data_IF_081241467354
#
_entry.id   IF_081241467354
#
_cell.length_a   1.000
_cell.length_b   1.000
_cell.length_c   1.000
_cell.angle_alpha   90.00
_cell.angle_beta   90.00
_cell.angle_gamma   90.00
#
_symmetry.space_group_name_H-M   'P 1'
#
loop_
_entity.id
_entity.type
_entity.pdbx_description
1 polymer ?
#
# COMPACT_ATOMS: atom_id res chain seq x y z
N UNK A 1 0.41 15.95 -36.32
CA UNK A 1 0.16 16.76 -34.86
C UNK A 1 0.75 15.99 -33.43
N UNK A 2 2.39 17.09 -34.17
CA UNK A 2 3.56 16.63 -32.55
C UNK A 2 3.29 17.85 -31.17
N UNK A 3 2.16 19.33 -31.34
CA UNK A 3 2.12 19.83 -30.59
C UNK A 3 1.29 19.91 -29.32
N UNK A 4 0.32 18.63 -29.58
CA UNK A 4 -0.34 18.22 -28.82
C UNK A 4 0.67 17.37 -27.35
N UNK A 5 1.55 16.15 -27.89
CA UNK A 5 1.97 15.42 -27.24
C UNK A 5 3.59 16.10 -26.36
N UNK A 6 4.19 17.03 -27.08
CA UNK A 6 4.95 17.61 -26.14
C UNK A 6 4.61 18.70 -25.03
N UNK A 7 3.28 19.32 -25.31
CA UNK A 7 2.60 19.71 -24.41
C UNK A 7 1.98 19.41 -23.24
N UNK A 8 1.51 18.18 -23.19
CA UNK A 8 1.43 16.89 -22.41
C UNK A 8 2.25 16.39 -21.41
N UNK A 9 3.49 16.44 -22.30
CA UNK A 9 5.01 15.76 -21.32
C UNK A 9 5.63 16.86 -20.91
N UNK A 10 5.49 18.56 -21.23
CA UNK A 10 6.18 19.35 -20.18
C UNK A 10 4.89 19.52 -19.41
N UNK A 11 3.95 19.67 -19.54
CA UNK A 11 3.00 20.13 -18.15
C UNK A 11 3.11 18.91 -17.16
N UNK A 12 3.08 17.70 -17.74
CA UNK A 12 3.78 16.47 -16.29
C UNK A 12 4.58 16.78 -15.86
N UNK A 13 5.83 16.55 -16.71
CA UNK A 13 7.03 17.12 -16.27
C UNK A 13 7.55 18.13 -15.28
N UNK A 14 6.22 19.76 -15.36
CA UNK A 14 5.97 20.44 -14.48
C UNK A 14 5.56 20.28 -13.41
N UNK A 15 4.36 19.37 -13.06
CA UNK A 15 3.68 18.94 -12.22
C UNK A 15 4.88 18.08 -10.84
N UNK A 16 5.33 17.21 -11.90
CA UNK A 16 6.59 16.10 -11.19
C UNK A 16 7.69 16.50 -10.38
N UNK A 17 7.99 18.00 -11.26
CA UNK A 17 9.20 18.70 -10.77
C UNK A 17 9.02 19.66 -9.76
N UNK A 18 7.68 19.86 -9.84
CA UNK A 18 6.95 20.94 -8.65
C UNK A 18 6.71 19.78 -7.69
N UNK A 19 6.19 18.93 -7.58
CA UNK A 19 5.91 17.73 -6.30
C UNK A 19 7.48 17.12 -5.89
N UNK A 20 8.22 17.37 -6.49
CA UNK A 20 9.94 16.85 -6.11
C UNK A 20 10.59 17.91 -5.54
N UNK A 21 10.30 19.39 -5.94
CA UNK A 21 10.94 20.14 -5.45
C UNK A 21 10.37 20.47 -4.01
N UNK A 22 8.68 20.24 -3.98
CA UNK A 22 8.10 20.60 -2.59
C UNK A 22 8.51 19.49 -1.65
N UNK A 23 8.42 18.26 -2.10
CA UNK A 23 9.01 17.28 -1.15
C UNK A 23 10.25 17.14 -0.69
N UNK A 24 10.95 17.88 -1.63
CA UNK A 24 12.72 18.15 -1.00
C UNK A 24 12.77 19.57 -0.05
N UNK A 25 12.04 20.14 -0.32
CA UNK A 25 11.62 21.37 0.72
C UNK A 25 10.57 20.60 1.83
N UNK A 26 10.11 20.27 1.89
CA UNK A 26 9.23 19.69 3.26
C UNK A 26 10.51 18.90 4.25
N UNK A 27 10.91 18.04 3.33
CA UNK A 27 11.78 16.94 3.80
C UNK A 27 13.29 17.55 4.77
N UNK A 28 13.54 19.21 3.84
CA UNK A 28 14.62 19.98 5.21
C UNK A 28 13.38 20.51 5.72
N UNK A 29 12.33 20.78 5.98
CA UNK A 29 11.81 21.34 6.69
C UNK A 29 11.28 20.10 8.47
N UNK A 30 10.96 18.88 7.63
CA UNK A 30 10.30 18.03 8.71
C UNK A 30 11.81 17.53 9.53
N UNK A 31 13.04 17.29 8.42
CA UNK A 31 14.21 17.10 9.44
C UNK A 31 14.57 17.72 10.45
N UNK A 32 14.26 19.42 10.21
CA UNK A 32 14.98 20.52 11.18
C UNK A 32 14.34 20.53 12.43
N UNK A 33 12.75 19.69 11.49
CA UNK A 33 11.96 20.10 13.28
C UNK A 33 12.06 19.12 13.66
N UNK A 34 12.18 17.70 13.72
CA UNK A 34 12.69 16.43 14.29
C UNK A 34 13.79 16.22 14.90
N UNK A 35 14.80 17.15 14.77
CA UNK A 35 16.05 17.40 15.45
C UNK A 35 16.33 18.26 16.36
N UNK A 36 14.70 19.30 16.59
CA UNK A 36 14.58 19.60 17.46
C UNK A 36 13.51 18.99 18.18
N UNK A 37 12.42 18.22 17.86
CA UNK A 37 11.67 17.99 18.56
C UNK A 37 11.47 16.73 19.20
N UNK A 38 12.71 15.45 18.85
CA UNK A 38 12.94 14.13 19.39
C UNK A 38 13.90 14.43 20.02
N UNK A 39 13.92 13.67 21.37
CA UNK A 39 14.39 13.33 22.28
C UNK A 39 16.03 12.85 21.91
N UNK A 40 16.99 12.92 22.28
CA UNK A 40 18.02 11.97 21.44
C UNK A 40 18.35 11.69 20.19
N UNK A 41 18.14 12.72 19.57
CA UNK A 41 18.20 12.78 17.93
C UNK A 41 19.49 12.82 17.58
N UNK A 42 20.43 12.62 17.80
CA UNK A 42 21.76 12.02 17.53
C UNK A 42 22.23 10.82 18.15
N UNK A 43 21.31 10.06 19.19
CA UNK A 43 21.69 8.59 19.07
C UNK A 43 20.55 7.95 17.46
N UNK A 44 19.64 8.68 16.96
CA UNK A 44 19.29 7.68 16.01
C UNK A 44 20.08 7.47 14.71
N UNK A 45 19.92 6.86 14.67
CA UNK A 45 21.00 6.43 12.89
C UNK A 45 20.67 6.98 11.84
N UNK A 46 21.75 8.05 11.18
CA UNK A 46 21.09 8.78 9.89
C UNK A 46 20.48 8.41 8.92
N UNK A 47 20.49 7.40 8.24
CA UNK A 47 19.44 6.68 7.36
C UNK A 47 18.21 6.82 8.17
N UNK A 48 17.76 6.19 9.51
CA UNK A 48 16.28 6.73 10.10
C UNK A 48 16.33 7.73 10.44
N UNK A 49 16.84 8.88 10.51
CA UNK A 49 16.65 10.26 10.83
C UNK A 49 16.40 10.96 8.88
N UNK A 50 16.84 10.72 8.31
CA UNK A 50 16.70 10.78 6.76
C UNK A 50 15.50 9.91 6.34
N UNK A 51 15.07 8.66 6.33
CA UNK A 51 14.15 8.06 6.26
C UNK A 51 12.59 8.48 6.90
N UNK A 52 12.84 9.21 7.87
CA UNK A 52 11.82 9.29 8.87
C UNK A 52 11.08 10.97 8.33
N UNK A 53 12.16 11.53 8.17
CA UNK A 53 12.07 12.99 7.32
C UNK A 53 10.94 13.19 5.99
N UNK A 54 11.57 12.28 5.16
CA UNK A 54 11.45 11.71 4.01
C UNK A 54 9.77 11.06 4.08
N UNK A 55 9.85 10.31 4.79
CA UNK A 55 8.37 9.48 5.17
C UNK A 55 7.01 10.73 5.54
N UNK A 56 7.27 12.09 6.41
CA UNK A 56 6.64 13.25 6.99
C UNK A 56 6.67 13.69 5.42
N UNK A 57 7.71 14.14 4.89
CA UNK A 57 7.20 15.17 3.96
C UNK A 57 6.66 14.34 2.90
N UNK A 58 6.57 13.47 2.62
CA UNK A 58 5.49 12.53 1.83
C UNK A 58 3.90 12.81 2.09
N UNK A 59 3.67 12.85 3.78
CA UNK A 59 2.12 12.93 3.96
C UNK A 59 1.15 13.88 3.15
N UNK A 60 2.06 15.20 3.24
CA UNK A 60 0.93 15.99 2.00
C UNK A 60 0.32 15.48 0.82
N UNK A 61 1.57 14.67 0.22
CA UNK A 61 1.20 14.37 -1.18
C UNK A 61 0.25 12.64 -0.90
N UNK A 62 0.33 12.18 0.19
CA UNK A 62 -0.56 11.46 0.45
C UNK A 62 -2.24 11.75 0.42
N UNK A 63 -1.88 12.89 1.67
CA UNK A 63 -3.55 13.29 1.56
C UNK A 63 -3.85 13.79 0.24
N UNK A 64 -2.93 14.49 -0.98
CA UNK A 64 -3.71 14.66 -2.06
C UNK A 64 -4.33 13.88 -2.72
N UNK A 65 -2.99 12.65 -2.38
CA UNK A 65 -3.82 11.48 -3.58
C UNK A 65 -4.93 10.72 -3.23
N UNK A 66 -5.15 10.80 -1.56
CA UNK A 66 -6.66 10.12 -1.34
C UNK A 66 -7.67 11.32 -1.82
N UNK A 67 -7.44 12.53 -1.59
CA UNK A 67 -8.79 13.63 -2.35
C UNK A 67 -9.21 13.34 -3.55
N UNK A 68 -7.42 13.37 -4.38
CA UNK A 68 -8.04 13.21 -5.78
C UNK A 68 -8.65 11.93 -6.44
N UNK A 69 -8.66 10.58 -5.62
CA UNK A 69 -8.84 9.30 -5.89
C UNK A 69 -10.02 8.92 -5.22
N UNK A 70 -10.60 9.75 -4.08
CA UNK A 70 -11.87 9.44 -3.61
C UNK A 70 -13.16 8.64 -4.72
N UNK A 71 -13.35 10.35 -5.54
CA UNK A 71 -14.48 10.02 -6.43
C UNK A 71 -14.21 9.02 -7.45
N UNK A 72 -12.91 8.32 -7.91
CA UNK A 72 -13.25 7.04 -8.96
C UNK A 72 -13.24 5.80 -7.86
N UNK A 73 -13.00 6.02 -6.80
CA UNK A 73 -13.15 5.18 -5.29
C UNK A 73 -14.50 4.82 -5.19
N UNK A 74 -15.61 5.42 -5.20
CA UNK A 74 -16.88 5.66 -4.56
C UNK A 74 -17.43 5.60 -5.92
N UNK A 75 -16.99 5.57 -7.45
CA UNK A 75 -17.78 5.38 -8.32
C UNK A 75 -17.18 4.16 -9.16
N UNK A 76 -16.38 3.48 -8.38
CA UNK A 76 -15.47 2.18 -8.87
C UNK A 76 -16.40 1.18 -10.20
N UNK A 77 -17.77 1.10 -9.38
CA UNK A 77 -18.63 -0.27 -9.86
C UNK A 77 -19.46 0.79 -10.84
N UNK A 78 -19.50 1.78 -11.06
CA UNK A 78 -20.57 2.07 -11.98
C UNK A 78 -19.88 2.65 -13.18
N UNK A 79 -21.00 2.25 -13.95
CA UNK A 79 -20.78 2.15 -15.85
C UNK A 79 -19.45 3.15 -16.36
N UNK A 80 -18.87 2.03 -16.79
CA UNK A 80 -17.67 3.15 -17.69
C UNK A 80 -17.93 4.44 -19.14
N UNK A 81 -19.28 4.38 -19.30
CA UNK A 81 -19.97 6.13 -19.69
C UNK A 81 -20.11 6.80 -18.84
N UNK A 82 -20.14 6.43 -17.25
CA UNK A 82 -20.24 7.23 -16.16
C UNK A 82 -19.01 8.38 -15.61
N UNK A 83 -17.59 7.76 -16.71
CA UNK A 83 -16.46 8.17 -16.26
C UNK A 83 -16.48 9.70 -17.07
N UNK A 84 -15.82 10.86 -16.16
CA UNK A 84 -15.85 12.04 -16.61
C UNK A 84 -14.26 11.92 -17.42
N UNK A 85 -14.09 12.73 -18.29
CA UNK A 85 -12.64 13.85 -18.14
C UNK A 85 -12.15 14.24 -17.38
N UNK A 86 -13.07 14.70 -16.10
CA UNK A 86 -12.22 15.17 -14.80
C UNK A 86 -11.48 14.30 -14.01
N UNK A 87 -12.17 12.89 -14.39
CA UNK A 87 -12.02 11.69 -13.72
C UNK A 87 -10.60 11.51 -14.10
N UNK A 88 -10.19 11.54 -15.47
CA UNK A 88 -9.03 10.54 -16.26
C UNK A 88 -8.32 12.19 -15.79
N UNK A 89 -8.31 13.00 -15.74
CA UNK A 89 -7.37 14.60 -15.29
C UNK A 89 -7.08 14.29 -13.72
N UNK A 90 -7.66 13.62 -13.01
CA UNK A 90 -7.83 13.67 -11.46
C UNK A 90 -6.44 12.66 -11.46
N UNK A 91 -6.77 11.57 -11.97
CA UNK A 91 -5.78 10.47 -11.91
C UNK A 91 -4.27 10.63 -12.59
N UNK A 92 -4.78 11.36 -13.49
CA UNK A 92 -3.19 11.97 -14.44
C UNK A 92 -2.03 12.90 -13.15
N UNK A 93 -3.14 13.85 -12.56
CA UNK A 93 -2.74 14.57 -11.63
C UNK A 93 -1.89 13.69 -10.94
N UNK A 94 -2.88 12.95 -9.95
CA UNK A 94 -2.28 11.89 -8.90
C UNK A 94 -1.29 11.51 -9.06
N UNK A 95 -0.85 10.78 -10.53
CA UNK A 95 0.53 10.35 -10.84
C UNK A 95 1.54 11.08 -11.32
N UNK A 96 1.25 12.40 -11.69
CA UNK A 96 2.08 12.90 -11.81
C UNK A 96 2.93 13.32 -10.59
N UNK A 97 1.71 13.68 -9.44
CA UNK A 97 2.07 14.07 -8.08
C UNK A 97 2.88 13.24 -7.47
N UNK A 98 2.45 11.75 -7.33
CA UNK A 98 2.92 10.90 -6.86
C UNK A 98 4.54 10.84 -7.78
N UNK A 99 4.22 10.18 -8.92
CA UNK A 99 5.65 10.43 -9.37
C UNK A 99 6.83 11.03 -9.03
N UNK A 100 6.80 12.31 -9.03
CA UNK A 100 7.73 13.65 -8.21
C UNK A 100 8.19 13.50 -7.01
N UNK A 101 6.80 13.03 -5.83
CA UNK A 101 7.39 13.06 -4.46
C UNK A 101 8.19 12.05 -4.01
N UNK A 102 7.73 10.21 -5.43
CA UNK A 102 8.25 9.30 -4.93
C UNK A 102 9.58 9.04 -5.45
N UNK A 103 10.00 9.93 -6.19
CA UNK A 103 11.25 10.18 -7.23
C UNK A 103 12.20 10.71 -6.06
N UNK A 104 11.75 11.48 -5.26
CA UNK A 104 12.90 12.12 -4.27
C UNK A 104 12.69 11.81 -3.12
N UNK A 105 11.80 10.65 -3.02
CA UNK A 105 12.00 9.15 -2.13
C UNK A 105 13.21 8.11 -2.39
N UNK A 106 13.02 7.70 -3.74
CA UNK A 106 14.22 7.37 -4.21
C UNK A 106 15.66 7.70 -4.00
N UNK A 107 16.14 8.82 -3.75
CA UNK A 107 16.93 9.25 -3.35
C UNK A 107 17.45 9.09 -2.20
N UNK A 108 16.44 8.61 -0.99
CA UNK A 108 17.01 8.48 -0.01
C UNK A 108 17.03 7.21 0.46
N UNK A 109 18.26 6.59 1.51
CA UNK A 109 18.78 5.49 1.70
C UNK A 109 17.69 4.35 2.05
N UNK A 110 17.40 3.46 1.36
CA UNK A 110 16.69 2.21 1.62
C UNK A 110 17.04 0.80 1.73
N UNK A 111 17.45 0.46 3.09
CA UNK A 111 17.61 -0.59 3.91
C UNK A 111 17.25 -1.76 3.40
N UNK A 112 15.89 -2.01 2.27
CA UNK A 112 15.11 -2.86 1.65
C UNK A 112 14.63 -3.47 0.70
N UNK A 113 15.48 -4.34 -0.10
CA UNK A 113 15.26 -4.03 -1.82
C UNK A 113 13.69 -4.32 -2.00
N UNK A 114 12.95 -4.99 -1.02
CA UNK A 114 11.50 -5.04 -1.42
C UNK A 114 10.75 -3.59 -1.21
N UNK A 115 11.01 -3.28 -0.13
CA UNK A 115 10.78 -1.55 -0.04
C UNK A 115 10.78 -0.73 -1.24
N UNK A 116 11.93 -1.47 -1.74
CA UNK A 116 12.39 -0.31 -3.04
C UNK A 116 11.09 -0.64 -4.04
N UNK A 117 11.46 -1.78 -4.42
CA UNK A 117 10.62 -2.41 -5.68
C UNK A 117 9.18 -2.14 -5.82
N UNK A 118 8.33 -2.17 -4.20
CA UNK A 118 6.92 -1.55 -3.76
C UNK A 118 6.62 -0.01 -4.19
N UNK A 119 7.90 0.79 -3.86
CA UNK A 119 7.50 2.17 -3.67
C UNK A 119 8.65 2.26 -5.60
N UNK A 120 9.06 1.70 -6.17
CA UNK A 120 9.17 2.24 -7.57
C UNK A 120 7.55 1.82 -8.37
N UNK A 121 7.16 0.41 -7.48
CA UNK A 121 6.38 -0.41 -8.95
C UNK A 121 4.75 1.09 -8.58
N UNK A 122 4.50 1.22 -7.77
CA UNK A 122 3.29 2.50 -7.46
C UNK A 122 3.58 3.51 -8.86
N UNK A 123 4.66 4.06 -8.80
CA UNK A 123 4.48 5.29 -9.78
C UNK A 123 5.14 4.89 -11.17
N UNK A 124 5.75 3.75 -11.21
CA UNK A 124 6.03 2.98 -12.64
C UNK A 124 4.52 2.35 -13.28
N UNK A 125 3.39 1.73 -12.58
CA UNK A 125 2.30 1.51 -12.93
C UNK A 125 1.55 2.73 -13.54
N UNK A 126 2.01 3.62 -12.79
CA UNK A 126 0.89 5.43 -13.14
C UNK A 126 1.62 5.78 -14.14
N UNK A 127 2.91 5.12 -14.06
CA UNK A 127 3.32 5.90 -15.55
C UNK A 127 3.12 4.92 -16.52
N UNK A 128 3.00 3.87 -16.78
CA UNK A 128 2.41 2.93 -17.95
C UNK A 128 0.90 3.58 -18.00
N UNK A 129 0.25 3.71 -17.20
CA UNK A 129 -1.24 4.23 -17.50
C UNK A 129 -0.82 5.62 -17.99
N UNK A 130 -0.56 6.22 -17.81
CA UNK A 130 -0.12 7.63 -18.35
C UNK A 130 0.31 7.67 -20.21
N UNK A 131 1.09 6.51 -19.99
CA UNK A 131 2.26 6.27 -21.25
C UNK A 131 1.07 5.76 -22.60
N UNK A 132 -0.11 4.78 -21.59
CA UNK A 132 -0.54 3.83 -22.07
C UNK A 132 -2.33 4.60 -22.31
N UNK A 133 -2.80 5.76 -21.98
CA UNK A 133 -4.03 6.48 -21.83
C UNK A 133 -3.53 7.84 -21.89
N UNK A 134 -3.67 8.08 -23.11
CA UNK A 134 -3.66 9.67 -23.41
C UNK A 134 -5.27 10.25 -24.34
N UNK A 135 -6.02 9.21 -24.40
CA UNK A 135 -7.26 9.26 -25.47
C UNK A 135 -8.23 10.16 -24.77
N UNK A 136 -8.52 10.41 -23.47
CA UNK A 136 -9.64 10.71 -22.89
C UNK A 136 -10.69 10.03 -23.23
N UNK A 137 -10.37 8.72 -23.31
CA UNK A 137 -11.48 7.38 -24.11
C UNK A 137 -12.07 6.52 -22.74
N UNK A 138 -13.29 5.80 -22.85
CA UNK A 138 -13.43 4.60 -22.00
C UNK A 138 -12.69 3.95 -21.32
N UNK A 139 -12.05 3.48 -22.29
CA UNK A 139 -10.78 2.61 -21.74
C UNK A 139 -9.85 2.49 -21.25
N UNK A 140 -9.81 4.29 -20.86
CA UNK A 140 -8.90 4.90 -19.39
C UNK A 140 -9.38 4.43 -18.28
N UNK A 141 -10.89 4.22 -17.93
CA UNK A 141 -11.51 4.30 -17.18
C UNK A 141 -11.55 2.99 -16.49
N UNK A 142 -11.21 1.65 -16.82
CA UNK A 142 -11.01 0.57 -16.67
C UNK A 142 -9.92 0.49 -15.97
N UNK A 143 -8.83 0.91 -16.66
CA UNK A 143 -7.64 0.84 -15.97
C UNK A 143 -7.06 2.07 -14.79
N UNK A 144 -7.68 3.02 -15.05
CA UNK A 144 -7.14 4.13 -13.84
C UNK A 144 -8.24 3.19 -12.70
N UNK A 145 -9.37 2.65 -12.67
CA UNK A 145 -9.78 2.50 -11.50
C UNK A 145 -9.25 1.38 -11.00
N UNK A 146 -8.35 0.20 -12.07
CA UNK A 146 -8.05 -0.65 -11.02
C UNK A 146 -6.94 -0.01 -10.27
N UNK A 147 -6.18 0.87 -10.69
CA UNK A 147 -4.89 1.31 -10.06
C UNK A 147 -5.03 2.64 -8.80
N UNK A 148 -6.44 3.06 -8.72
CA UNK A 148 -6.85 3.91 -8.15
C UNK A 148 -6.79 3.48 -6.77
N UNK A 149 -7.27 1.97 -6.58
CA UNK A 149 -7.27 1.40 -5.22
C UNK A 149 -5.97 1.25 -4.60
N UNK A 150 -5.08 0.77 -5.65
CA UNK A 150 -3.41 0.94 -4.85
C UNK A 150 -2.98 2.60 -4.33
N UNK A 151 -3.48 3.20 -5.33
CA UNK A 151 -2.85 4.78 -5.09
C UNK A 151 -3.35 5.48 -3.61
N UNK A 152 -5.24 5.04 -3.68
CA UNK A 152 -5.76 5.27 -2.57
C UNK A 152 -5.55 4.38 -1.53
N UNK A 153 -5.21 2.94 -1.12
CA UNK A 153 -5.48 2.33 -0.17
C UNK A 153 -4.14 2.45 0.32
N UNK A 154 -3.06 1.86 -0.67
CA UNK A 154 -1.95 1.75 -0.46
C UNK A 154 -1.35 2.77 0.21
N UNK A 155 -1.13 4.01 -0.98
CA UNK A 155 0.54 4.87 -1.22
C UNK A 155 -0.72 6.46 -0.05
N UNK A 156 -1.48 6.19 -0.38
CA UNK A 156 -2.62 7.48 0.32
C UNK A 156 -2.78 7.24 2.03
N UNK A 157 -3.82 6.25 2.29
CA UNK A 157 -4.25 5.73 3.73
C UNK A 157 -3.10 4.69 4.51
N UNK A 158 -2.62 3.44 3.19
CA UNK A 158 -1.70 3.07 3.85
C UNK A 158 -0.29 3.40 4.67
N UNK A 159 0.32 3.72 3.67
CA UNK A 159 1.35 5.12 3.33
C UNK A 159 1.50 5.60 4.70
N UNK A 160 0.16 6.92 4.94
CA UNK A 160 0.36 7.34 6.02
C UNK A 160 -0.02 6.79 7.26
N UNK A 161 -0.52 5.82 7.40
CA UNK A 161 -0.88 4.84 8.64
C UNK A 161 0.84 4.53 9.15
N UNK A 162 1.23 3.62 8.00
CA UNK A 162 2.48 3.21 8.07
C UNK A 162 3.95 4.38 8.88
N UNK A 163 3.52 5.20 8.38
CA UNK A 163 4.26 6.75 8.74
C UNK A 163 4.19 6.53 9.65
N UNK A 164 3.09 7.12 10.46
CA UNK A 164 2.52 6.93 11.81
C UNK A 164 3.22 6.12 13.19
N UNK A 165 2.79 5.18 12.30
CA UNK A 165 3.62 3.77 13.19
C UNK A 165 5.33 3.95 13.52
N UNK A 166 5.71 4.26 12.35
CA UNK A 166 7.13 4.25 12.22
C UNK A 166 8.20 5.09 12.69
N UNK A 167 7.42 6.24 12.54
CA UNK A 167 7.61 7.42 13.85
C UNK A 167 7.08 7.47 15.30
N UNK A 168 6.38 6.89 15.33
CA UNK A 168 6.37 6.27 16.78
C UNK A 168 6.93 5.67 17.19
N UNK A 169 7.73 4.36 16.59
CA UNK A 169 8.86 3.33 17.11
C UNK A 169 9.88 3.52 16.78
N UNK A 170 10.41 4.60 15.79
CA UNK A 170 11.44 4.39 15.42
C UNK A 170 12.11 6.17 16.10
N UNK A 171 11.22 7.14 16.22
CA UNK A 171 11.31 8.40 16.55
C UNK A 171 11.34 8.71 18.31
N UNK A 172 9.95 8.41 18.31
CA UNK A 172 9.39 9.13 19.83
C UNK A 172 9.36 7.53 20.86
N UNK A 173 9.72 6.18 20.64
CA UNK A 173 9.50 5.44 21.49
C UNK A 173 10.13 5.37 22.92
N UNK A 174 10.99 6.17 22.76
CA UNK A 174 11.75 6.63 24.19
C UNK A 174 11.08 7.75 24.98
N UNK A 175 9.92 8.28 24.27
CA UNK A 175 9.66 9.59 24.94
C UNK A 175 8.28 9.41 25.41
N UNK A 176 7.47 7.99 24.93
CA UNK A 176 6.08 7.27 24.84
C UNK A 176 5.74 6.76 25.68
N UNK A 177 5.34 6.38 27.54
CA UNK A 177 4.64 5.41 28.17
C UNK A 177 4.84 3.98 27.19
N UNK A 178 5.72 2.71 27.37
CA UNK A 178 5.44 1.62 26.72
C UNK A 178 3.84 1.16 26.75
N UNK A 179 3.27 1.65 27.56
CA UNK A 179 1.94 1.13 27.49
C UNK A 179 1.16 1.81 26.78
N UNK A 180 1.34 3.08 26.20
CA UNK A 180 0.39 3.82 25.14
C UNK A 180 1.22 3.70 23.88
N UNK A 181 2.26 3.89 23.99
CA UNK A 181 2.86 3.49 22.59
C UNK A 181 2.54 1.87 22.34
N UNK A 182 2.77 0.81 22.99
CA UNK A 182 1.60 -0.07 22.34
C UNK A 182 0.46 -0.34 22.11
N UNK A 183 -0.65 0.27 22.60
CA UNK A 183 -2.36 0.80 22.59
C UNK A 183 -1.86 1.67 20.92
N UNK A 184 -1.57 2.26 21.00
CA UNK A 184 -1.40 3.21 19.64
C UNK A 184 -1.12 2.52 18.01
N UNK A 185 0.38 1.35 18.49
CA UNK A 185 0.86 0.72 17.47
C UNK A 185 -0.03 -0.29 17.14
N UNK A 186 -0.88 -0.86 18.02
CA UNK A 186 -1.69 -1.77 17.90
C UNK A 186 -3.02 -1.51 16.96
N UNK A 187 -3.68 -0.44 17.42
CA UNK A 187 -4.66 0.33 16.63
C UNK A 187 -4.42 0.59 14.95
N UNK A 188 -3.45 1.47 15.50
CA UNK A 188 -2.84 1.29 13.95
C UNK A 188 -2.53 0.58 12.91
N UNK A 189 -2.12 -1.00 13.35
CA UNK A 189 -1.74 -2.20 12.92
C UNK A 189 -3.14 -2.58 12.28
N UNK A 190 -4.23 -2.60 13.04
CA UNK A 190 -5.48 -2.94 13.02
C UNK A 190 -5.67 -1.85 11.34
N UNK A 191 -5.89 -0.82 11.91
CA UNK A 191 -6.14 0.19 10.76
C UNK A 191 -5.50 -0.14 9.14
N UNK A 192 -3.94 -0.90 9.04
CA UNK A 192 -3.37 -0.90 8.62
C UNK A 192 -3.75 -2.36 8.03
N UNK A 193 -4.24 -3.27 8.60
CA UNK A 193 -5.06 -4.62 8.11
C UNK A 193 -6.14 -4.46 7.56
N UNK A 194 -7.03 -3.91 8.35
CA UNK A 194 -8.34 -3.19 7.71
C UNK A 194 -8.34 -2.68 5.98
N UNK A 195 -7.56 -1.41 5.93
CA UNK A 195 -7.05 -0.95 4.50
C UNK A 195 -6.90 -2.05 3.96
N UNK A 196 -5.87 -2.80 4.29
CA UNK A 196 -5.12 -3.52 2.94
C UNK A 196 -6.19 -4.51 3.08
N UNK A 197 -6.82 -5.48 3.72
CA UNK A 197 -8.22 -6.17 3.49
C UNK A 197 -9.41 -5.31 2.40
N UNK A 198 -9.52 -4.19 2.72
CA UNK A 198 -10.66 -3.44 2.08
C UNK A 198 -9.79 -2.69 0.37
N UNK A 199 -8.53 -2.81 0.57
CA UNK A 199 -7.97 -2.70 -0.75
C UNK A 199 -7.67 -3.76 -2.12
N UNK A 200 -7.67 -4.75 -1.51
CA UNK A 200 -7.28 -6.37 -1.85
C UNK A 200 -8.50 -6.88 -2.04
N UNK A 201 -9.53 -6.93 -1.47
CA UNK A 201 -10.62 -7.43 -1.69
C UNK A 201 -11.63 -6.45 -2.70
N UNK A 202 -11.33 -4.83 -2.60
CA UNK A 202 -11.85 -4.34 -3.73
C UNK A 202 -11.08 -4.05 -5.16
N UNK A 203 -10.05 -4.67 -4.75
CA UNK A 203 -8.94 -4.59 -5.99
C UNK A 203 -9.35 -6.13 -6.88
N UNK A 204 -10.05 -7.25 -5.99
CA UNK A 204 -10.29 -8.78 -6.80
C UNK A 204 -11.72 -8.39 -7.12
N UNK A 205 -12.52 -7.68 -6.51
CA UNK A 205 -14.09 -7.51 -6.86
C UNK A 205 -14.07 -6.91 -8.46
N UNK A 206 -13.41 -5.85 -8.26
CA UNK A 206 -12.93 -5.38 -9.44
C UNK A 206 -12.66 -5.64 -10.87
N UNK A 207 -11.58 -6.96 -10.75
CA UNK A 207 -11.15 -7.40 -11.66
C UNK A 207 -12.28 -8.21 -12.01
N UNK A 208 -12.79 -8.89 -11.34
CA UNK A 208 -13.95 -9.92 -11.35
C UNK A 208 -15.25 -9.11 -12.50
N UNK A 209 -15.35 -7.84 -11.75
CA UNK A 209 -16.77 -7.33 -12.04
C UNK A 209 -16.19 -6.43 -13.67
N UNK A 210 -15.19 -6.09 -13.91
CA UNK A 210 -14.64 -5.59 -15.07
C UNK A 210 -14.05 -6.23 -16.26
N UNK A 211 -14.05 -7.95 -15.72
CA UNK A 211 -12.95 -8.92 -16.20
C UNK A 211 -12.99 -8.99 -17.68
N UNK A 212 -14.41 -8.93 -18.32
CA UNK A 212 -14.55 -9.36 -19.89
C UNK A 212 -13.87 -8.19 -20.98
N UNK A 213 -14.54 -6.64 -19.86
CA UNK A 213 -13.70 -5.24 -20.62
C UNK A 213 -12.31 -5.46 -19.93
N UNK A 214 -11.75 -5.68 -19.63
CA UNK A 214 -9.68 -5.88 -19.11
C UNK A 214 -9.43 -6.73 -20.06
N UNK A 215 -10.30 -8.01 -19.99
CA UNK A 215 -9.56 -9.27 -20.98
C UNK A 215 -9.49 -8.74 -22.50
N UNK A 216 -10.70 -8.03 -22.84
CA UNK A 216 -10.79 -7.76 -24.33
C UNK A 216 -9.59 -6.62 -24.86
N UNK A 217 -9.18 -5.66 -23.76
CA UNK A 217 -8.52 -4.65 -23.73
C UNK A 217 -7.20 -5.16 -23.78
N UNK A 218 -6.80 -6.42 -22.99
CA UNK A 218 -4.65 -6.45 -22.61
C UNK A 218 -4.97 -7.60 -23.85
N UNK A 219 -6.17 -8.21 -24.40
CA UNK A 219 -5.79 -9.52 -25.65
C UNK A 219 -5.38 -10.70 -24.61
N UNK A 220 -5.66 -11.81 -25.28
CA UNK A 220 -5.97 -13.40 -24.40
C UNK A 220 -5.13 -13.74 -23.33
N UNK A 221 -3.58 -13.47 -23.93
CA UNK A 221 -2.19 -13.69 -23.62
C UNK A 221 -1.83 -12.52 -22.27
N UNK A 222 -2.30 -11.52 -22.56
CA UNK A 222 -1.05 -10.48 -21.77
C UNK A 222 -2.07 -9.62 -20.35
N UNK A 223 -3.28 -10.03 -20.69
CA UNK A 223 -4.20 -9.70 -19.44
C UNK A 223 -3.28 -10.93 -18.13
N UNK A 224 -2.65 -11.75 -18.10
CA UNK A 224 -1.93 -12.49 -17.21
C UNK A 224 -0.31 -11.34 -16.55
N UNK A 225 0.31 -10.97 -17.37
CA UNK A 225 0.96 -9.96 -16.95
C UNK A 225 0.38 -9.19 -15.94
N UNK A 226 -0.46 -7.68 -15.79
CA UNK A 226 -1.15 -7.08 -15.06
C UNK A 226 -1.78 -7.85 -14.13
N UNK A 227 -2.41 -9.06 -14.20
CA UNK A 227 -2.76 -9.45 -13.18
C UNK A 227 -1.77 -10.06 -12.23
N UNK A 228 -0.73 -10.87 -12.27
CA UNK A 228 0.21 -11.04 -11.82
C UNK A 228 1.22 -10.22 -11.00
N UNK A 229 1.21 -8.88 -11.51
CA UNK A 229 1.80 -7.42 -11.24
C UNK A 229 0.46 -7.08 -9.88
N UNK A 230 -0.32 -7.29 -9.75
CA UNK A 230 -1.73 -6.74 -8.90
C UNK A 230 -1.56 -7.42 -7.95
N UNK A 231 -1.37 -9.61 -8.03
CA UNK A 231 -1.25 -10.18 -6.68
C UNK A 231 0.06 -9.97 -6.59
N UNK A 232 0.75 -9.43 -7.19
CA UNK A 232 2.63 -9.11 -6.43
C UNK A 232 2.29 -8.18 -5.38
N UNK A 233 1.36 -7.58 -5.43
CA UNK A 233 1.12 -5.78 -4.94
C UNK A 233 0.45 -5.99 -3.70
N UNK A 234 -0.84 -6.73 -4.23
CA UNK A 234 -1.73 -7.41 -3.03
C UNK A 234 -0.87 -8.47 -2.05
N UNK A 235 -0.12 -9.11 -2.42
CA UNK A 235 0.94 -10.22 -1.81
C UNK A 235 2.34 -8.92 -0.78
N UNK A 236 2.25 -8.00 -1.58
CA UNK A 236 3.17 -7.12 -0.82
C UNK A 236 2.89 -6.50 0.38
N UNK A 237 1.85 -5.78 -0.05
CA UNK A 237 0.66 -5.15 1.04
C UNK A 237 0.34 -6.09 2.04
N UNK A 238 -0.11 -7.28 2.44
CA UNK A 238 -0.37 -8.27 3.32
C UNK A 238 1.02 -8.56 3.73
N UNK A 239 2.07 -8.82 2.93
CA UNK A 239 3.32 -9.07 4.17
C UNK A 239 3.55 -8.01 4.86
N UNK A 240 3.91 -6.79 4.48
CA UNK A 240 3.78 -5.53 5.39
C UNK A 240 2.71 -5.79 6.67
N UNK A 241 1.15 -5.75 6.03
CA UNK A 241 0.31 -5.65 7.30
C UNK A 241 0.84 -6.64 8.02
N UNK A 242 0.38 -7.83 7.94
CA UNK A 242 1.17 -8.72 8.88
C UNK A 242 2.59 -8.81 9.71
N UNK A 243 3.08 -8.41 9.11
CA UNK A 243 4.73 -7.69 9.76
C UNK A 243 4.42 -6.84 10.90
N UNK A 244 2.94 -5.64 10.88
CA UNK A 244 3.33 -4.89 12.03
C UNK A 244 2.29 -5.20 12.77
N UNK A 245 1.66 -6.35 12.23
CA UNK A 245 0.84 -6.86 13.42
C UNK A 245 1.79 -7.74 14.30
N UNK A 246 2.94 -8.13 13.81
CA UNK A 246 3.53 -9.40 14.61
C UNK A 246 4.75 -8.14 15.39
N UNK A 247 5.04 -6.79 15.29
CA UNK A 247 5.25 -6.27 15.59
C UNK A 247 4.58 -5.46 17.17
N UNK A 248 3.24 -5.31 16.83
CA UNK A 248 2.24 -5.07 17.95
C UNK A 248 2.15 -6.15 19.01
N UNK A 249 2.33 -7.23 18.32
CA UNK A 249 2.33 -8.40 19.45
C UNK A 249 3.52 -8.31 20.93
N UNK A 250 4.89 -8.22 19.85
CA UNK A 250 5.85 -8.09 20.43
C UNK A 250 5.62 -6.73 21.52
N UNK A 251 5.13 -5.21 20.56
CA UNK A 251 5.30 -4.58 21.89
C UNK A 251 3.74 -4.52 23.28
N UNK A 252 3.16 -5.71 22.93
CA UNK A 252 2.01 -5.76 23.98
C UNK A 252 3.02 -6.51 25.17
N UNK A 253 3.19 -7.46 24.58
CA UNK A 253 4.08 -8.60 25.41
C UNK A 253 5.06 -7.88 26.24
N UNK A 254 6.16 -7.25 25.63
CA UNK A 254 6.72 -5.85 26.51
C UNK A 254 5.92 -5.07 27.51
N UNK A 255 5.08 -4.53 27.02
CA UNK A 255 4.37 -3.66 27.75
C UNK A 255 3.22 -4.69 28.59
N UNK A 256 3.23 -5.92 28.93
CA UNK A 256 2.05 -6.73 30.02
C UNK A 256 1.09 -6.16 29.55
N UNK A 257 0.71 -5.81 28.46
CA UNK A 257 -0.55 -6.16 28.00
C UNK A 257 -0.78 -7.29 27.19
N UNK A 258 -1.43 -8.51 27.93
CA UNK A 258 -1.90 -9.60 27.17
C UNK A 258 -1.51 -11.23 28.42
N UNK A 259 -0.83 -11.37 29.32
CA UNK A 259 -0.85 -11.79 30.24
C UNK A 259 -2.50 -12.16 30.89
N UNK A 260 -3.14 -13.21 30.03
CA UNK A 260 -4.01 -13.67 30.71
C UNK A 260 -3.66 -14.53 31.76
N UNK A 261 -4.15 -14.54 32.76
CA UNK A 261 -4.18 -15.50 34.05
C UNK A 261 -3.56 -17.38 33.61
N UNK A 262 -3.72 -17.42 32.11
CA UNK A 262 -3.72 -18.88 31.44
C UNK A 262 -2.22 -19.21 31.11
N UNK A 263 -1.27 -18.31 31.07
CA UNK A 263 -0.04 -18.19 30.78
C UNK A 263 0.64 -18.30 32.37
N UNK A 264 1.06 -17.85 32.99
CA UNK A 264 1.52 -18.56 33.91
C UNK A 264 1.27 -19.82 34.71
N UNK A 265 0.32 -20.54 34.77
CA UNK A 265 0.26 -22.10 34.61
C UNK A 265 0.82 -22.99 33.76
N UNK A 266 1.44 -22.06 32.49
CA UNK A 266 1.75 -22.82 31.65
C UNK A 266 3.25 -23.28 31.33
N UNK A 267 4.21 -22.71 32.48
CA UNK A 267 5.94 -22.93 32.12
C UNK A 267 6.18 -23.48 33.60
N UNK A 268 5.49 -24.21 33.54
CA UNK A 268 5.68 -25.69 34.76
C UNK A 268 5.45 -26.63 34.17
N UNK A 269 4.46 -26.87 33.15
CA UNK A 269 4.21 -28.36 32.38
C UNK A 269 4.71 -28.42 30.90
N UNK A 270 5.15 -27.69 30.32
CA UNK A 270 5.14 -28.01 28.81
C UNK A 270 6.79 -28.15 28.21
N UNK A 271 7.26 -29.02 29.13
CA UNK A 271 8.77 -29.23 28.59
C UNK A 271 9.16 -30.21 27.99
N UNK A 272 8.12 -30.78 27.18
CA UNK A 272 7.58 -32.16 26.67
C UNK A 272 6.05 -32.10 25.00
N UNK A 273 6.37 -31.51 24.35
CA UNK A 273 5.71 -32.11 23.09
C UNK A 273 6.11 -31.64 21.58
N UNK A 274 5.72 -32.83 20.62
CA UNK A 274 6.35 -32.87 19.68
C UNK A 274 5.84 -32.19 18.18
N UNK A 275 6.54 -31.64 17.19
CA UNK A 275 6.16 -31.20 15.55
C UNK A 275 4.39 -31.98 15.50
N UNK A 276 3.71 -30.75 15.04
CA UNK A 276 2.38 -30.80 14.25
C UNK A 276 1.99 -29.34 13.93
N UNK A 277 2.21 -29.39 12.35
CA UNK A 277 1.42 -28.00 12.12
C UNK A 277 0.25 -27.48 12.52
N UNK A 278 -0.41 -28.24 13.20
CA UNK A 278 -1.57 -28.09 14.58
C UNK A 278 -0.80 -26.97 15.32
N UNK A 279 0.35 -27.25 15.96
CA UNK A 279 0.97 -26.53 16.90
C UNK A 279 0.78 -25.38 16.67
N UNK A 280 1.07 -24.92 15.75
CA UNK A 280 1.65 -23.29 15.15
C UNK A 280 0.26 -22.80 15.54
N UNK A 281 -0.68 -23.23 15.40
CA UNK A 281 -2.10 -22.79 15.54
C UNK A 281 -2.93 -22.40 16.85
N UNK A 282 -2.27 -23.50 17.93
CA UNK A 282 -2.50 -23.02 19.55
C UNK A 282 -1.59 -22.16 20.15
N UNK A 283 -0.97 -21.56 19.65
CA UNK A 283 0.32 -20.38 20.17
C UNK A 283 -0.29 -19.64 19.74
N UNK A 284 -0.96 -18.86 18.74
CA UNK A 284 -1.40 -17.62 17.97
C UNK A 284 -2.15 -16.36 18.84
N UNK A 285 -1.94 -15.27 18.84
CA UNK A 285 -3.15 -14.50 19.53
C UNK A 285 -4.33 -14.73 18.87
N UNK A 286 -5.76 -14.18 19.10
CA UNK A 286 -6.90 -13.99 18.56
C UNK A 286 -6.70 -12.91 17.67
N UNK A 287 -6.01 -11.91 17.95
CA UNK A 287 -5.54 -10.68 16.74
C UNK A 287 -4.92 -11.44 15.28
N UNK A 288 -3.84 -12.32 15.52
CA UNK A 288 -3.12 -12.74 14.36
C UNK A 288 -3.71 -13.98 13.72
N UNK A 289 -4.86 -14.31 14.56
CA UNK A 289 -5.50 -15.12 13.74
C UNK A 289 -6.70 -14.84 12.86
N UNK A 290 -6.93 -13.50 13.75
CA UNK A 290 -7.86 -12.89 12.96
C UNK A 290 -7.43 -11.98 11.66
N UNK A 291 -6.48 -11.62 11.81
CA UNK A 291 -5.44 -11.15 10.66
C UNK A 291 -5.15 -11.92 9.70
N UNK A 292 -4.57 -13.31 9.79
CA UNK A 292 -4.38 -14.64 9.06
C UNK A 292 -5.84 -14.70 8.33
N UNK A 293 -6.82 -14.53 9.22
CA UNK A 293 -8.41 -15.03 8.33
C UNK A 293 -8.69 -14.00 7.25
N UNK A 294 -8.31 -12.90 7.73
CA UNK A 294 -8.96 -11.46 7.03
C UNK A 294 -7.74 -11.93 5.26
N UNK A 295 -6.70 -12.29 5.66
CA UNK A 295 -5.84 -12.46 4.65
C UNK A 295 -5.77 -13.55 3.90
N UNK A 296 -6.65 -14.68 4.41
CA UNK A 296 -6.76 -16.11 4.01
C UNK A 296 -8.14 -16.04 2.82
N UNK A 297 -8.97 -14.94 3.51
CA UNK A 297 -10.13 -14.42 2.43
C UNK A 297 -9.65 -13.62 1.04
N UNK A 298 -8.95 -12.98 1.19
CA UNK A 298 -8.34 -12.28 -0.14
C UNK A 298 -7.71 -13.21 -1.14
N UNK A 299 -7.02 -14.20 -0.37
CA UNK A 299 -6.00 -15.45 -1.41
C UNK A 299 -7.42 -16.19 -1.92
N UNK A 300 -8.44 -16.71 -1.22
CA UNK A 300 -9.78 -17.14 -1.95
C UNK A 300 -10.31 -16.19 -2.95
N UNK A 301 -10.45 -14.81 -2.60
CA UNK A 301 -10.97 -14.11 -3.67
C UNK A 301 -10.24 -13.70 -4.69
N UNK A 302 -8.65 -13.44 -4.40
CA UNK A 302 -7.88 -13.65 -6.13
C UNK A 302 -7.61 -15.02 -6.22
N UNK A 303 -7.84 -16.29 -6.28
CA UNK A 303 -8.34 -17.33 -6.51
C UNK A 303 -9.18 -17.63 -7.78
N UNK A 304 -10.24 -17.06 -7.06
CA UNK A 304 -11.32 -17.02 -8.03
C UNK A 304 -11.28 -16.32 -9.25
N UNK A 305 -10.53 -14.85 -8.80
CA UNK A 305 -9.93 -14.17 -10.35
C UNK A 305 -9.20 -15.11 -11.03
N UNK A 306 -8.45 -15.55 -10.54
CA UNK A 306 -6.96 -16.24 -11.59
C UNK A 306 -8.05 -17.92 -11.94
N UNK A 307 -8.56 -18.19 -11.36
CA UNK A 307 -9.50 -19.66 -12.48
C UNK A 307 -10.49 -18.87 -13.60
N UNK A 308 -11.03 -17.75 -12.96
CA UNK A 308 -12.10 -17.40 -14.15
C UNK A 308 -11.16 -16.79 -15.20
N UNK A 309 -10.06 -16.50 -15.40
CA UNK A 309 -8.55 -16.13 -16.78
C UNK A 309 -8.06 -17.30 -17.05
N UNK A 310 -7.91 -18.59 -16.07
CA UNK A 310 -7.30 -19.96 -16.72
C UNK A 310 -8.72 -20.76 -17.78
N UNK A 311 -9.94 -20.15 -17.31
CA UNK A 311 -11.23 -20.63 -17.62
C UNK A 311 -11.35 -20.26 -18.99
N UNK A 312 -11.51 -18.92 -18.96
CA UNK A 312 -11.51 -17.84 -20.18
C UNK A 312 -9.69 -18.72 -21.86
N UNK A 313 -9.23 -18.79 -20.92
CA UNK A 313 -7.39 -19.89 -22.10
C UNK A 313 -8.07 -21.19 -22.23
N UNK A 314 -8.61 -21.69 -21.14
CA UNK A 314 -9.05 -22.96 -21.33
C UNK A 314 -9.92 -23.16 -22.81
N UNK A 315 -11.08 -22.42 -22.64
CA UNK A 315 -11.96 -22.57 -23.70
C UNK A 315 -11.38 -22.19 -25.19
N UNK A 316 -10.25 -21.01 -24.97
CA UNK A 316 -9.79 -20.79 -26.45
C UNK A 316 -9.06 -21.47 -27.02
N UNK A 317 -7.92 -22.38 -26.10
CA UNK A 317 -7.26 -23.16 -26.59
C UNK A 317 -8.00 -25.00 -27.10
N UNK A 318 -8.92 -24.68 -26.72
CA UNK A 318 -10.01 -25.57 -27.75
C UNK A 318 -10.35 -25.58 -28.23
N UNK A 319 -10.33 -24.18 -29.02
CA UNK A 319 -11.50 -24.03 -30.38
C UNK A 319 -10.38 -23.84 -31.23
#
# INVERSE_FOLDING_TARGET
MPSTLATIIAHDAAITGAAYATTSLLYRASHRYLKSAVTHWDAVKPGVQNRMACEIALLPTRAILFLLCAPAIMSAFAAPEIWTHLDTYRMILASAIMGGSYMFDLTIERNDTLSLIHHFMGPALLLWVRCSYSAFASSDALMCRMLVSFVFFGAGVGGSVTTVMLVLMKLFKRQIPPLVLARAVVALSWVLTLNTWLSTMYGCTYLLWAFEELHGHWGDFAGLVPLALCGFEFWLQWRWALRFQGISEGLRAAAGIGASESEVKREEGERKRKQSVLSSFEGMSTEKISANTMALSWAVGYSGVCMKVLEKLTIRLMM
#
